data_IF_865746466691
#
_entry.id   IF_865746466691
#
_cell.length_a   1.000
_cell.length_b   1.000
_cell.length_c   1.000
_cell.angle_alpha   90.00
_cell.angle_beta   90.00
_cell.angle_gamma   90.00
#
_symmetry.space_group_name_H-M   'P 1'
#
loop_
_entity.id
_entity.type
_entity.pdbx_description
1 polymer ?
#
# COMPACT_ATOMS: atom_id res chain seq x y z
N UNK A 1 12.68 -17.75 -27.59
CA UNK A 1 13.35 -16.71 -27.46
C UNK A 1 13.84 -15.99 -26.02
N UNK A 2 14.52 -16.53 -25.55
CA UNK A 2 15.21 -16.80 -24.00
C UNK A 2 15.95 -15.08 -24.23
N UNK A 3 15.25 -13.73 -23.74
CA UNK A 3 15.65 -12.68 -23.29
C UNK A 3 16.98 -12.45 -22.91
N UNK A 4 16.74 -11.67 -21.73
CA UNK A 4 17.82 -11.36 -20.54
C UNK A 4 18.26 -12.66 -19.61
N UNK A 5 17.56 -13.45 -19.96
CA UNK A 5 18.21 -14.52 -18.71
C UNK A 5 16.97 -14.70 -17.52
N UNK A 6 17.68 -15.41 -16.31
CA UNK A 6 16.65 -15.79 -15.61
C UNK A 6 17.02 -14.97 -14.43
N UNK A 7 18.02 -13.90 -14.46
CA UNK A 7 19.03 -12.97 -13.67
C UNK A 7 18.03 -11.91 -13.67
N UNK A 8 18.19 -10.50 -12.35
CA UNK A 8 17.72 -9.37 -12.49
C UNK A 8 18.55 -8.52 -13.49
N UNK A 9 18.48 -7.93 -14.40
CA UNK A 9 19.08 -7.37 -15.11
C UNK A 9 20.33 -6.14 -14.58
N UNK A 10 21.27 -5.30 -14.76
CA UNK A 10 21.69 -4.45 -13.71
C UNK A 10 20.98 -3.52 -14.27
N UNK A 11 20.84 -2.15 -13.42
CA UNK A 11 20.87 -1.06 -13.48
C UNK A 11 21.37 -0.03 -14.63
N UNK A 12 20.54 -0.11 -15.97
CA UNK A 12 21.30 0.94 -16.97
C UNK A 12 21.70 2.39 -16.01
N UNK A 13 23.22 2.13 -17.03
CA UNK A 13 24.33 3.29 -16.51
C UNK A 13 23.44 4.89 -16.49
N UNK A 14 22.80 5.10 -17.43
CA UNK A 14 21.83 6.64 -17.09
C UNK A 14 22.80 7.37 -17.65
N UNK A 15 23.55 6.96 -18.91
CA UNK A 15 24.23 8.45 -19.08
C UNK A 15 23.07 9.84 -19.74
N UNK A 16 23.12 11.33 -19.09
CA UNK A 16 22.67 12.19 -20.02
C UNK A 16 23.71 13.28 -20.73
N UNK A 17 24.32 12.37 -21.20
CA UNK A 17 25.65 12.73 -22.29
C UNK A 17 24.91 13.54 -23.69
N UNK A 18 24.21 13.01 -23.96
CA UNK A 18 23.13 13.22 -25.14
C UNK A 18 22.01 14.22 -25.12
N UNK A 19 22.13 14.27 -23.29
CA UNK A 19 20.38 15.03 -23.27
C UNK A 19 20.66 16.73 -23.98
N UNK A 20 19.93 17.51 -24.47
CA UNK A 20 19.52 19.02 -24.74
C UNK A 20 19.98 19.34 -23.47
N UNK A 21 20.38 20.86 -23.46
CA UNK A 21 20.97 21.81 -22.56
C UNK A 21 19.60 22.15 -21.60
N UNK A 22 18.64 22.69 -22.60
CA UNK A 22 17.31 22.94 -22.23
C UNK A 22 16.49 21.86 -21.67
N UNK A 23 16.52 20.84 -22.27
CA UNK A 23 16.04 19.36 -21.01
C UNK A 23 16.90 19.11 -19.90
N UNK A 24 18.33 19.43 -20.36
CA UNK A 24 19.25 19.08 -18.90
C UNK A 24 18.43 20.21 -17.62
N UNK A 25 18.20 21.59 -18.14
CA UNK A 25 17.59 22.46 -16.97
C UNK A 25 16.27 21.87 -16.54
N UNK A 26 15.57 21.38 -17.22
CA UNK A 26 13.55 21.01 -17.13
C UNK A 26 14.02 20.04 -16.10
N UNK A 27 15.21 18.86 -16.78
CA UNK A 27 15.09 17.91 -15.85
C UNK A 27 15.41 18.25 -14.17
N UNK A 28 16.88 18.85 -14.09
CA UNK A 28 16.95 19.66 -12.97
C UNK A 28 16.28 20.40 -11.96
N UNK A 29 15.18 21.12 -12.93
CA UNK A 29 13.95 21.55 -11.99
C UNK A 29 13.20 20.78 -11.66
N UNK A 30 12.97 19.39 -12.09
CA UNK A 30 12.29 18.00 -12.23
C UNK A 30 12.67 17.67 -10.50
N UNK A 31 14.38 17.77 -10.72
CA UNK A 31 14.84 17.24 -9.74
C UNK A 31 14.75 17.98 -8.42
N UNK A 32 14.72 19.29 -8.49
CA UNK A 32 14.85 20.18 -7.23
C UNK A 32 13.62 20.52 -6.72
N UNK A 33 12.16 20.17 -7.31
CA UNK A 33 11.16 19.98 -7.04
C UNK A 33 10.01 18.99 -6.03
N UNK A 34 10.80 17.67 -6.75
CA UNK A 34 10.12 16.71 -6.21
C UNK A 34 11.50 15.73 -5.39
N UNK A 35 12.66 16.44 -5.04
CA UNK A 35 13.24 15.98 -4.02
C UNK A 35 12.89 16.40 -3.33
N UNK A 36 12.70 15.38 -2.08
CA UNK A 36 12.45 15.38 -0.37
C UNK A 36 13.84 15.70 0.04
N UNK A 37 14.36 16.85 1.05
CA UNK A 37 15.29 16.87 2.08
C UNK A 37 15.06 15.87 2.71
N UNK A 38 15.78 15.08 3.52
CA UNK A 38 15.62 14.69 4.86
C UNK A 38 15.38 15.76 6.10
N UNK A 39 15.47 17.03 6.22
CA UNK A 39 15.15 17.95 6.70
C UNK A 39 13.84 18.28 7.07
N UNK A 40 13.32 17.89 5.32
CA UNK A 40 11.68 17.97 5.57
C UNK A 40 10.95 16.85 5.67
N UNK A 41 11.77 15.86 5.37
CA UNK A 41 10.93 14.59 5.76
C UNK A 41 11.06 14.60 7.53
N UNK A 42 11.55 14.81 7.95
CA UNK A 42 11.88 14.86 9.48
C UNK A 42 10.64 15.86 10.08
N UNK A 43 10.41 17.23 9.34
CA UNK A 43 9.39 18.21 9.26
C UNK A 43 7.98 17.69 9.39
N UNK A 44 8.12 16.56 8.57
CA UNK A 44 7.02 16.53 7.84
C UNK A 44 6.27 15.03 8.75
N UNK A 45 7.17 14.57 9.61
CA UNK A 45 7.27 13.17 10.09
C UNK A 45 6.64 13.86 11.80
N UNK A 46 7.45 14.61 11.80
CA UNK A 46 6.87 15.29 13.52
C UNK A 46 5.65 15.98 13.30
N UNK A 47 4.90 16.42 11.95
CA UNK A 47 3.86 16.96 12.09
C UNK A 47 2.80 16.24 11.88
N UNK A 48 3.41 14.92 11.22
CA UNK A 48 2.24 13.92 11.13
C UNK A 48 1.87 13.33 12.32
N UNK A 49 3.18 12.84 13.13
CA UNK A 49 2.53 12.61 14.24
C UNK A 49 1.86 13.26 15.30
N UNK A 50 1.89 14.15 15.55
CA UNK A 50 0.83 15.75 16.06
C UNK A 50 -0.47 15.66 15.44
N UNK A 51 -0.36 15.32 14.26
CA UNK A 51 -2.31 15.23 13.34
C UNK A 51 -2.99 13.70 14.01
N UNK A 52 -2.10 12.85 14.22
CA UNK A 52 -2.18 11.54 14.86
C UNK A 52 -2.95 11.67 16.02
N UNK A 53 -2.10 12.07 16.85
CA UNK A 53 -2.61 12.27 18.47
C UNK A 53 -3.83 13.20 18.32
N UNK A 54 -3.79 13.94 17.93
CA UNK A 54 -4.90 15.11 17.81
C UNK A 54 -6.34 14.34 17.23
N UNK A 55 -6.09 13.23 16.23
CA UNK A 55 -7.21 12.32 16.25
C UNK A 55 -7.38 11.85 16.88
N UNK A 56 -6.67 10.97 17.72
CA UNK A 56 -7.27 10.37 18.87
C UNK A 56 -8.15 11.32 19.74
N UNK A 57 -7.64 12.52 20.00
CA UNK A 57 -7.91 13.50 21.16
C UNK A 57 -9.51 13.68 20.64
N UNK A 58 -9.98 14.29 19.57
CA UNK A 58 -11.08 14.57 18.94
C UNK A 58 -11.49 14.62 17.89
N UNK A 59 -13.10 14.33 17.88
CA UNK A 59 -13.68 14.02 16.58
C UNK A 59 -13.59 15.05 15.69
N UNK A 60 -13.92 14.52 14.06
CA UNK A 60 -13.81 15.28 13.28
C UNK A 60 -12.55 16.26 13.00
N UNK A 61 -11.60 15.53 13.52
CA UNK A 61 -9.63 15.86 13.10
C UNK A 61 -9.79 15.44 11.41
N UNK A 62 -8.44 15.56 11.14
CA UNK A 62 -7.99 15.60 9.45
C UNK A 62 -7.94 14.17 8.96
N UNK A 63 -7.23 13.93 10.58
CA UNK A 63 -7.43 12.38 10.41
C UNK A 63 -8.10 11.71 11.06
N UNK A 64 -8.81 10.58 10.89
CA UNK A 64 -10.18 10.41 11.44
C UNK A 64 -9.77 9.22 13.31
N UNK A 65 -8.86 8.49 12.71
CA UNK A 65 -8.15 7.68 14.21
C UNK A 65 -9.53 6.68 14.26
N UNK A 66 -9.79 5.81 13.59
CA UNK A 66 -11.40 5.01 13.42
C UNK A 66 -10.54 3.82 14.34
N UNK A 67 -11.30 3.60 15.67
CA UNK A 67 -11.36 2.65 16.56
C UNK A 67 -11.66 1.09 15.47
N UNK A 68 -10.91 0.21 15.36
CA UNK A 68 -10.87 -1.14 14.51
C UNK A 68 -11.74 -1.84 15.25
N UNK A 69 -11.59 -2.22 16.51
CA UNK A 69 -12.40 -2.44 17.22
C UNK A 69 -11.43 -4.21 17.88
N UNK A 70 -10.23 -4.33 17.61
CA UNK A 70 -9.55 -5.04 17.13
C UNK A 70 -8.45 -5.04 18.56
N UNK A 71 -9.29 -5.46 19.63
CA UNK A 71 -8.49 -5.09 21.08
C UNK A 71 -6.88 -6.01 21.37
N UNK A 72 -6.78 -6.82 20.27
CA UNK A 72 -5.28 -8.03 21.14
C UNK A 72 -5.27 -8.44 19.70
N UNK A 73 -3.72 -8.84 20.07
CA UNK A 73 -3.02 -9.61 18.72
C UNK A 73 -3.02 -10.93 18.01
N UNK A 74 -3.28 -10.96 17.44
CA UNK A 74 -3.55 -12.83 16.64
C UNK A 74 -2.13 -13.30 17.75
N UNK A 75 -2.29 -14.58 18.35
CA UNK A 75 -1.54 -15.48 19.07
C UNK A 75 -0.76 -16.65 18.31
N UNK A 76 -0.76 -16.80 16.83
CA UNK A 76 -0.81 -17.60 15.78
C UNK A 76 -1.63 -18.98 16.11
N UNK A 77 -2.23 -19.38 17.40
CA UNK A 77 -2.84 -20.55 17.85
C UNK A 77 -3.98 -20.57 17.56
N UNK A 78 -4.58 -19.50 16.77
CA UNK A 78 -6.20 -19.76 16.23
C UNK A 78 -6.40 -20.86 15.26
N UNK A 79 -7.37 -21.65 15.17
CA UNK A 79 -7.62 -22.74 14.51
C UNK A 79 -9.07 -22.85 14.10
N UNK A 80 -9.34 -23.40 13.18
CA UNK A 80 -10.43 -23.65 12.45
C UNK A 80 -10.40 -22.48 10.95
N UNK A 81 -11.62 -22.76 10.04
CA UNK A 81 -12.27 -22.21 9.08
C UNK A 81 -13.33 -21.07 8.85
N UNK A 82 -12.75 -19.63 8.80
CA UNK A 82 -13.13 -19.07 8.28
C UNK A 82 -13.19 -17.94 6.95
N UNK A 83 -14.69 -17.35 7.02
CA UNK A 83 -15.05 -16.61 5.28
C UNK A 83 -14.78 -15.31 5.51
N UNK A 84 -13.95 -15.02 4.68
CA UNK A 84 -13.56 -13.73 4.08
C UNK A 84 -14.15 -12.70 2.98
N UNK A 85 -14.79 -11.85 3.14
CA UNK A 85 -15.43 -10.92 2.15
C UNK A 85 -14.46 -9.63 1.84
N UNK A 86 -13.65 -9.42 0.69
CA UNK A 86 -12.83 -8.40 0.37
C UNK A 86 -13.42 -8.10 -1.08
N UNK A 87 -14.13 -6.37 -0.43
CA UNK A 87 -15.14 -5.96 -1.59
C UNK A 87 -14.24 -4.87 -2.19
N UNK A 88 -13.61 -4.94 -3.23
CA UNK A 88 -13.03 -3.60 -3.77
C UNK A 88 -13.89 -2.58 -5.20
N UNK A 89 -13.25 -1.89 -5.49
CA UNK A 89 -13.90 -1.10 -6.46
C UNK A 89 -14.10 -1.66 -7.91
N UNK A 90 -13.40 -2.89 -8.20
CA UNK A 90 -13.68 -3.79 -9.08
C UNK A 90 -14.11 -5.16 -9.21
N UNK A 91 -13.85 -5.87 -8.01
CA UNK A 91 -13.93 -7.09 -8.05
C UNK A 91 -14.06 -7.56 -6.64
N UNK A 92 -15.50 -8.48 -6.41
CA UNK A 92 -15.57 -8.78 -5.27
C UNK A 92 -14.63 -10.20 -4.76
N UNK A 93 -13.94 -10.41 -4.02
CA UNK A 93 -13.23 -11.27 -3.41
C UNK A 93 -13.72 -12.56 -2.18
N UNK A 94 -14.05 -13.66 -2.29
CA UNK A 94 -14.34 -14.49 -1.28
C UNK A 94 -13.11 -15.38 -1.22
N UNK A 95 -12.91 -15.49 0.09
CA UNK A 95 -11.95 -16.54 0.96
C UNK A 95 -12.61 -17.13 1.93
N UNK A 96 -12.06 -18.81 1.41
CA UNK A 96 -12.16 -19.61 2.46
C UNK A 96 -10.50 -19.91 3.41
N UNK A 97 -10.71 -19.11 4.08
CA UNK A 97 -9.56 -19.40 5.40
C UNK A 97 -9.40 -20.63 6.00
N UNK A 98 -8.51 -21.54 6.07
CA UNK A 98 -8.22 -22.75 7.14
C UNK A 98 -6.61 -22.31 8.11
N UNK A 99 -7.13 -22.63 8.90
CA UNK A 99 -6.07 -22.36 10.13
C UNK A 99 -5.75 -23.72 10.70
N UNK A 100 -4.76 -24.45 10.23
CA UNK A 100 -4.62 -25.48 11.10
C UNK A 100 -4.33 -25.45 12.68
N UNK A 101 -3.79 -26.63 13.07
CA UNK A 101 -3.45 -26.53 14.48
C UNK A 101 -1.68 -25.64 14.29
N UNK A 102 -1.01 -26.40 13.31
CA UNK A 102 0.40 -25.46 13.15
C UNK A 102 0.41 -24.54 13.25
N UNK A 103 0.88 -23.70 14.34
CA UNK A 103 1.40 -22.19 14.63
C UNK A 103 1.84 -21.74 13.24
N UNK A 104 0.58 -20.95 13.09
CA UNK A 104 1.21 -19.39 12.50
C UNK A 104 1.02 -20.01 10.83
N UNK A 105 0.63 -21.31 10.27
CA UNK A 105 0.30 -21.98 8.90
C UNK A 105 -1.28 -21.34 8.58
N UNK A 106 -1.38 -21.32 7.70
CA UNK A 106 -2.74 -21.12 6.48
C UNK A 106 -2.78 -21.71 5.55
N UNK A 107 -4.39 -22.11 4.79
CA UNK A 107 -4.37 -22.40 4.07
C UNK A 107 -5.58 -21.10 2.82
N UNK A 108 -5.89 -20.79 1.90
CA UNK A 108 -6.73 -19.98 1.57
C UNK A 108 -7.37 -20.26 -0.08
N UNK A 109 -8.45 -20.40 -0.47
CA UNK A 109 -9.01 -20.39 -1.10
C UNK A 109 -10.30 -19.71 -1.35
N UNK A 110 -9.41 -19.14 -2.64
CA UNK A 110 -9.99 -17.83 -3.14
C UNK A 110 -10.95 -17.97 -4.37
N UNK A 111 -12.14 -17.53 -4.74
CA UNK A 111 -13.00 -16.69 -5.60
C UNK A 111 -12.58 -15.61 -6.33
N UNK A 112 -12.77 -15.22 -7.39
CA UNK A 112 -13.16 -13.24 -7.38
C UNK A 112 -14.41 -13.46 -8.66
N UNK A 113 -15.17 -12.85 -8.36
CA UNK A 113 -16.23 -12.17 -9.08
C UNK A 113 -16.19 -10.47 -9.26
N UNK A 114 -16.22 -10.57 -10.84
CA UNK A 114 -16.30 -8.89 -10.82
C UNK A 114 -17.46 -8.37 -10.75
N UNK A 115 -17.38 -7.31 -9.78
CA UNK A 115 -18.11 -6.26 -9.31
C UNK A 115 -19.65 -5.51 -10.68
N UNK A 116 -20.82 -5.55 -11.23
CA UNK A 116 -21.22 -4.83 -11.81
C UNK A 116 -21.25 -3.88 -12.26
N UNK A 117 -21.18 -2.78 -13.09
CA UNK A 117 -21.10 -1.36 -12.92
C UNK A 117 -21.99 -0.90 -12.77
N UNK A 118 -23.27 -1.48 -12.43
CA UNK A 118 -24.41 -0.30 -11.90
C UNK A 118 -24.11 -0.06 -10.24
N UNK A 119 -23.04 -1.11 -9.37
CA UNK A 119 -23.12 -1.23 -8.23
C UNK A 119 -21.88 -0.12 -7.75
N UNK A 120 -21.05 0.04 -8.84
CA UNK A 120 -20.13 0.66 -8.31
C UNK A 120 -20.08 2.34 -8.55
N UNK A 121 -21.21 2.74 -8.72
CA UNK A 121 -22.03 4.40 -8.49
C UNK A 121 -22.82 4.13 -7.30
N UNK A 122 -22.43 4.63 -6.55
CA UNK A 122 -23.32 4.61 -5.35
C UNK A 122 -24.45 6.32 -6.11
N UNK A 123 -25.35 6.54 -6.36
CA UNK A 123 -26.46 7.50 -6.42
C UNK A 123 -26.36 8.42 -4.99
#
# INVERSE_FOLDING_TARGET
MVGLGPRRPPSRKGSMADVPKDLLAQIKHLEDIFTVPKETLDKIVTKFVKELEKGLAKEGSTIPMNPTWCMGFPTGHETGTFLALDMGGTNLRVCEIHLPEEKGEFDIIQSKYRMPEELKTGT
#
